data_IF_874427728002
#
_entry.id   IF_874427728002
#
_cell.length_a   1.000
_cell.length_b   1.000
_cell.length_c   1.000
_cell.angle_alpha   90.00
_cell.angle_beta   90.00
_cell.angle_gamma   90.00
#
_symmetry.space_group_name_H-M   'P 1'
#
loop_
_entity.id
_entity.type
_entity.pdbx_description
1 polymer ?
#
# COMPACT_ATOMS: atom_id res chain seq x y z
N UNK A 1 -14.06 7.19 -13.30
CA UNK A 1 -13.96 7.31 -11.84
C UNK A 1 -12.24 7.18 -11.62
N UNK A 2 -11.67 7.73 -10.36
CA UNK A 2 -10.38 7.53 -10.08
C UNK A 2 -10.25 6.33 -9.21
N UNK A 3 -9.64 5.46 -9.65
CA UNK A 3 -8.96 4.66 -8.51
C UNK A 3 -7.48 4.44 -8.11
N UNK A 4 -7.53 4.60 -7.01
CA UNK A 4 -5.97 4.72 -6.29
C UNK A 4 -5.03 3.30 -6.28
N UNK A 5 -3.78 2.78 -6.19
CA UNK A 5 -3.09 2.31 -5.86
C UNK A 5 -2.18 3.16 -5.23
N UNK A 6 -1.36 2.64 -3.93
CA UNK A 6 -0.48 2.76 -3.20
C UNK A 6 0.54 3.81 -4.45
N UNK A 7 0.43 5.50 -4.35
CA UNK A 7 2.01 6.15 -4.96
C UNK A 7 1.15 6.30 -6.07
N UNK A 8 -0.21 5.69 -7.14
CA UNK A 8 -0.21 5.95 -8.59
C UNK A 8 -1.79 5.95 -8.94
N UNK A 9 -2.51 7.02 -9.22
CA UNK A 9 -3.68 7.23 -9.48
C UNK A 9 -4.06 6.50 -11.02
N UNK A 10 -5.42 5.85 -11.31
CA UNK A 10 -5.44 5.28 -12.13
C UNK A 10 -6.98 6.00 -12.93
N UNK A 11 -7.28 6.06 -14.17
CA UNK A 11 -8.97 6.30 -14.36
C UNK A 11 -9.48 4.95 -14.91
N UNK A 12 -10.38 4.43 -14.18
CA UNK A 12 -11.48 3.45 -14.59
C UNK A 12 -12.53 3.66 -15.27
N UNK A 13 -12.90 3.31 -16.74
CA UNK A 13 -14.12 3.66 -17.13
C UNK A 13 -14.66 2.97 -17.10
N UNK A 14 -14.87 1.67 -16.40
CA UNK A 14 -15.54 0.09 -16.40
C UNK A 14 -15.42 -0.53 -14.94
N UNK A 15 -16.33 -0.93 -14.72
CA UNK A 15 -16.28 -1.51 -13.55
C UNK A 15 -16.98 -2.89 -13.61
N UNK A 16 -17.15 -3.83 -12.23
CA UNK A 16 -17.21 -5.50 -12.39
C UNK A 16 -17.91 -5.58 -11.22
N UNK A 17 -18.87 -6.22 -11.10
CA UNK A 17 -19.15 -6.27 -9.71
C UNK A 17 -19.40 -8.21 -9.73
N UNK A 18 -19.10 -8.67 -8.53
CA UNK A 18 -18.91 -10.13 -8.55
C UNK A 18 -18.61 -10.52 -7.12
N UNK A 19 -18.84 -11.70 -6.53
CA UNK A 19 -18.85 -12.24 -5.50
C UNK A 19 -17.39 -12.93 -5.37
N UNK A 20 -16.78 -12.15 -4.22
CA UNK A 20 -15.22 -12.84 -4.23
C UNK A 20 -15.48 -13.38 -2.56
N UNK A 21 -15.10 -15.07 -3.08
CA UNK A 21 -15.09 -16.13 -1.97
C UNK A 21 -13.98 -16.65 -0.90
N UNK A 22 -13.68 -16.00 0.34
CA UNK A 22 -12.39 -16.36 1.23
C UNK A 22 -12.76 -17.82 1.86
N UNK A 23 -12.01 -18.66 1.97
CA UNK A 23 -12.55 -19.93 2.23
C UNK A 23 -11.34 -20.27 3.66
N UNK A 24 -12.45 -20.35 4.38
CA UNK A 24 -11.45 -21.12 6.03
C UNK A 24 -11.55 -22.65 5.78
N UNK A 25 -10.81 -23.31 7.33
CA UNK A 25 -11.14 -24.54 6.87
C UNK A 25 -12.61 -25.26 6.79
N UNK A 26 -13.31 -24.75 7.46
CA UNK A 26 -14.52 -25.19 7.33
C UNK A 26 -16.20 -24.41 6.89
N UNK A 27 -15.55 -22.73 7.07
CA UNK A 27 -16.82 -21.45 6.14
C UNK A 27 -16.03 -21.13 5.53
N UNK A 28 -16.94 -20.77 4.76
CA UNK A 28 -16.96 -19.83 3.52
C UNK A 28 -17.35 -18.20 3.76
N UNK A 29 -16.85 -17.20 3.56
CA UNK A 29 -17.43 -15.56 3.41
C UNK A 29 -17.12 -15.63 1.86
N UNK A 30 -18.56 -14.95 1.89
CA UNK A 30 -19.38 -14.45 0.07
C UNK A 30 -19.21 -13.13 0.72
N UNK A 31 -18.27 -12.51 -0.43
CA UNK A 31 -18.04 -10.72 -0.30
C UNK A 31 -18.53 -10.09 -2.06
N UNK A 32 -19.65 -9.23 -1.78
CA UNK A 32 -19.55 -8.97 -2.81
C UNK A 32 -19.21 -7.77 -3.02
N UNK A 33 -17.99 -7.86 -4.23
CA UNK A 33 -17.21 -6.78 -4.49
C UNK A 33 -17.25 -5.88 -6.31
N UNK A 34 -17.52 -4.89 -5.99
CA UNK A 34 -17.47 -3.57 -6.93
C UNK A 34 -15.62 -3.57 -7.34
N UNK A 35 -15.30 -3.94 -8.56
CA UNK A 35 -14.38 -4.16 -9.26
C UNK A 35 -13.87 -3.08 -10.47
N UNK A 36 -13.00 -1.95 -9.87
CA UNK A 36 -13.06 -1.49 -11.21
C UNK A 36 -11.57 -1.78 -11.90
N UNK A 37 -11.95 -1.61 -13.27
CA UNK A 37 -11.22 -2.26 -14.39
C UNK A 37 -9.92 -0.72 -14.47
N UNK A 38 -8.44 -1.66 -14.73
CA UNK A 38 -7.55 -0.42 -14.89
C UNK A 38 -6.51 -1.16 -16.09
N UNK A 39 -6.54 0.23 -16.76
CA UNK A 39 -5.55 -0.93 -17.82
C UNK A 39 -4.09 -0.78 -17.81
N UNK A 40 -3.27 -1.71 -18.09
CA UNK A 40 -1.49 -1.55 -18.25
C UNK A 40 -1.82 -2.22 -16.97
N UNK A 41 -2.95 -2.75 -15.33
CA UNK A 41 -2.13 -3.07 -14.82
C UNK A 41 -1.85 -4.58 -14.14
N UNK A 42 -0.72 -5.04 -14.01
CA UNK A 42 0.00 -6.26 -13.75
C UNK A 42 -0.86 -7.25 -12.43
N UNK A 43 -1.45 -6.40 -11.65
CA UNK A 43 -2.36 -6.59 -10.50
C UNK A 43 -3.43 -7.51 -11.13
N UNK A 44 -3.76 -9.05 -10.65
CA UNK A 44 -4.79 -9.70 -11.26
C UNK A 44 -6.32 -8.70 -10.63
N UNK A 45 -6.31 -9.08 -9.16
CA UNK A 45 -7.16 -8.25 -8.75
C UNK A 45 -6.48 -7.51 -7.40
N UNK A 46 -6.73 -6.44 -6.79
CA UNK A 46 -6.89 -5.76 -5.63
C UNK A 46 -7.60 -5.89 -4.55
N UNK A 47 -8.23 -5.70 -3.55
CA UNK A 47 -8.84 -5.36 -2.65
C UNK A 47 -8.59 -4.18 -1.68
N UNK A 48 -9.25 -3.08 -2.16
CA UNK A 48 -9.00 -2.09 -1.25
C UNK A 48 -9.36 -1.98 0.01
N UNK A 49 -9.69 -0.98 0.60
CA UNK A 49 -9.75 -0.60 2.29
C UNK A 49 -11.29 0.14 2.12
N UNK A 50 -12.04 0.31 1.01
CA UNK A 50 -13.17 0.48 1.14
C UNK A 50 -14.18 -1.21 1.63
N UNK A 51 -13.23 -2.20 0.92
CA UNK A 51 -13.57 -3.50 1.05
C UNK A 51 -12.95 -4.29 3.03
N UNK A 52 -11.58 -4.58 2.79
CA UNK A 52 -11.20 -4.59 4.02
C UNK A 52 -11.24 -4.01 5.18
N UNK A 53 -11.82 -2.23 5.22
CA UNK A 53 -12.22 -1.51 6.22
C UNK A 53 -13.39 -1.83 6.50
N UNK A 54 -14.56 -2.32 6.06
CA UNK A 54 -15.82 -2.42 5.79
C UNK A 54 -16.22 -3.63 6.90
N UNK A 55 -15.28 -5.12 5.97
CA UNK A 55 -15.65 -5.91 6.86
C UNK A 55 -14.42 -6.36 7.46
N UNK A 56 -14.09 -5.80 7.99
CA UNK A 56 -13.18 -5.84 9.62
C UNK A 56 -12.06 -6.30 9.26
N UNK A 57 -11.30 -6.84 8.31
CA UNK A 57 -10.17 -7.69 7.37
C UNK A 57 -9.00 -7.16 8.83
N UNK A 58 -8.55 -8.33 9.52
CA UNK A 58 -6.84 -8.09 10.37
C UNK A 58 -6.39 -9.30 9.58
N UNK A 59 -5.35 -8.84 9.32
CA UNK A 59 -4.46 -8.94 8.77
C UNK A 59 -2.77 -9.14 9.79
N UNK A 60 -3.12 -10.68 9.91
CA UNK A 60 -1.95 -11.56 11.18
C UNK A 60 -0.44 -12.04 9.71
N UNK A 61 0.67 -11.28 9.75
CA UNK A 61 1.54 -11.40 8.75
C UNK A 61 2.47 -12.43 9.60
N UNK A 62 2.36 -12.69 10.69
CA UNK A 62 3.38 -13.52 11.64
C UNK A 62 2.64 -15.48 11.77
N UNK A 63 1.29 -15.30 11.93
CA UNK A 63 0.67 -16.55 11.38
C UNK A 63 0.20 -16.56 10.26
N UNK A 64 0.64 -15.88 9.38
CA UNK A 64 -0.13 -15.97 7.86
C UNK A 64 -1.36 -15.97 7.69
N UNK A 65 -2.38 -15.30 8.61
CA UNK A 65 -3.71 -15.61 8.71
C UNK A 65 -4.63 -14.13 8.54
N UNK A 66 -5.18 -14.01 7.63
CA UNK A 66 -6.62 -12.85 7.73
C UNK A 66 -7.83 -13.65 8.56
N UNK A 67 -7.71 -12.53 9.38
CA UNK A 67 -9.46 -13.02 9.90
C UNK A 67 -10.51 -12.09 10.04
N UNK A 68 -11.56 -12.19 9.40
CA UNK A 68 -12.79 -10.90 8.69
C UNK A 68 -14.12 -11.80 9.48
N UNK A 69 -14.06 -10.41 10.96
CA UNK A 69 -14.67 -10.60 11.89
C UNK A 69 -15.98 -10.42 11.40
N UNK A 70 -16.48 -9.79 10.75
CA UNK A 70 -17.69 -9.62 9.97
C UNK A 70 -18.68 -11.05 9.81
N UNK A 71 -17.58 -12.04 9.46
CA UNK A 71 -17.85 -13.62 8.97
C UNK A 71 -18.16 -14.91 10.07
N UNK A 72 -18.26 -14.41 11.21
CA UNK A 72 -18.26 -15.17 12.08
C UNK A 72 -16.87 -15.13 12.69
N UNK A 73 -15.50 -14.51 12.56
CA UNK A 73 -14.57 -14.84 12.98
C UNK A 73 -13.65 -15.54 11.66
N UNK A 74 -14.49 -15.63 10.42
CA UNK A 74 -13.76 -16.60 9.85
C UNK A 74 -11.90 -16.18 9.33
N UNK A 75 -11.23 -17.69 9.75
CA UNK A 75 -9.63 -17.44 9.72
C UNK A 75 -9.43 -18.05 8.05
N UNK A 76 -8.92 -17.27 7.73
CA UNK A 76 -8.07 -18.00 6.14
C UNK A 76 -6.63 -17.10 5.59
N UNK A 77 -5.95 -18.94 5.50
CA UNK A 77 -4.66 -18.82 5.27
C UNK A 77 -4.18 -17.89 4.22
N UNK A 78 -3.13 -16.50 4.43
CA UNK A 78 -2.58 -15.88 3.14
C UNK A 78 -0.89 -16.58 3.22
N UNK A 79 -0.62 -15.75 1.78
CA UNK A 79 0.55 -16.96 1.44
C UNK A 79 1.41 -14.92 1.46
N UNK A 80 2.25 -14.58 2.11
CA UNK A 80 3.10 -13.64 1.88
C UNK A 80 4.27 -13.91 0.96
N UNK A 81 4.27 -13.20 -0.03
CA UNK A 81 5.55 -12.73 -1.08
C UNK A 81 6.34 -12.04 -0.81
N UNK A 82 7.76 -11.99 -0.63
CA UNK A 82 8.68 -11.30 -0.72
C UNK A 82 8.53 -10.47 -2.26
N UNK A 83 8.85 -9.12 -2.47
CA UNK A 83 8.61 -8.48 -3.28
C UNK A 83 10.10 -8.73 -4.18
N UNK A 84 10.67 -9.44 -5.52
CA UNK A 84 11.49 -9.67 -5.52
C UNK A 84 12.32 -8.66 -5.80
N UNK A 85 13.67 -8.68 -5.86
CA UNK A 85 14.39 -7.86 -5.17
C UNK A 85 14.20 -6.89 -4.06
N UNK A 86 14.31 -7.35 -2.80
CA UNK A 86 14.21 -6.26 -1.54
C UNK A 86 15.42 -5.44 -1.58
N UNK A 87 14.72 -3.95 -2.07
CA UNK A 87 15.71 -3.30 -2.16
C UNK A 87 16.75 -2.81 -1.05
N UNK A 88 17.69 -3.09 -0.85
CA UNK A 88 18.44 -1.95 0.17
C UNK A 88 18.26 -0.73 0.39
N UNK A 89 17.67 -0.35 1.77
CA UNK A 89 17.50 1.38 2.37
C UNK A 89 18.03 1.98 1.13
N UNK A 90 17.25 2.95 0.87
CA UNK A 90 18.18 4.34 -0.22
C UNK A 90 18.79 5.52 0.29
N UNK A 91 19.46 6.38 0.56
CA UNK A 91 19.44 7.65 1.33
C UNK A 91 18.92 8.50 0.68
N UNK A 92 17.97 8.93 1.12
CA UNK A 92 17.84 10.15 0.58
C UNK A 92 18.28 11.97 0.93
N UNK A 93 18.47 12.33 0.45
CA UNK A 93 18.93 13.93 0.87
C UNK A 93 18.24 15.43 0.44
N UNK A 94 18.33 16.23 1.12
CA UNK A 94 17.67 17.32 1.09
C UNK A 94 18.60 17.79 -0.42
N UNK A 95 17.21 18.52 -1.36
CA UNK A 95 18.22 18.98 -2.59
C UNK A 95 19.22 19.80 -2.64
N UNK A 96 18.51 20.92 -1.69
CA UNK A 96 19.46 22.19 -0.82
C UNK A 96 19.33 22.19 0.66
N UNK A 97 20.27 23.01 0.84
CA UNK A 97 20.80 23.30 2.17
C UNK A 97 19.38 24.10 2.70
N UNK A 98 18.70 23.98 3.67
CA UNK A 98 17.60 24.72 4.50
C UNK A 98 18.11 25.12 6.00
N UNK A 99 16.95 25.72 6.25
CA UNK A 99 17.35 26.24 7.90
C UNK A 99 15.46 26.01 7.97
N UNK A 100 15.19 24.91 9.20
CA UNK A 100 13.75 24.31 9.47
C UNK A 100 13.87 25.20 10.63
N UNK A 101 12.69 26.37 11.09
CA UNK A 101 12.75 26.74 12.54
C UNK A 101 11.93 26.38 13.31
N UNK A 102 12.25 26.57 14.39
CA UNK A 102 11.67 25.57 15.36
C UNK A 102 10.33 25.61 15.80
N UNK A 103 9.80 24.24 15.45
CA UNK A 103 8.06 24.41 16.07
C UNK A 103 7.39 24.62 14.81
N UNK A 104 8.32 24.16 13.47
CA UNK A 104 7.38 24.93 12.22
C UNK A 104 7.38 23.49 11.50
N UNK A 105 6.21 23.59 10.71
CA UNK A 105 6.62 22.41 9.03
C UNK A 105 6.78 22.77 7.90
N UNK A 106 7.96 22.66 7.49
CA UNK A 106 8.47 22.99 6.45
C UNK A 106 8.45 21.56 5.20
N UNK A 107 7.86 21.83 3.99
CA UNK A 107 8.20 21.08 2.79
C UNK A 107 9.65 20.81 2.16
N UNK A 108 10.29 19.88 2.54
CA UNK A 108 12.04 19.72 2.12
C UNK A 108 12.39 19.07 0.97
N UNK A 109 12.56 19.77 -0.25
CA UNK A 109 12.52 19.53 -1.37
C UNK A 109 13.81 18.12 -0.95
N UNK A 110 13.39 16.74 -1.99
CA UNK A 110 14.38 15.74 -1.37
C UNK A 110 14.64 15.14 -3.13
N UNK A 111 15.94 14.51 -2.90
CA UNK A 111 16.66 13.94 -4.10
C UNK A 111 17.13 12.58 -3.76
N UNK A 112 17.18 11.37 -4.38
CA UNK A 112 17.90 10.20 -4.47
C UNK A 112 19.18 9.93 -5.49
N UNK A 113 20.10 9.83 -4.97
CA UNK A 113 21.38 9.35 -5.70
C UNK A 113 21.55 8.35 -6.30
N UNK A 114 20.20 7.05 -6.71
CA UNK A 114 19.81 6.25 -6.90
C UNK A 114 19.16 5.98 -7.96
N UNK A 115 19.50 5.25 -9.09
CA UNK A 115 17.62 4.84 -9.96
C UNK A 115 17.20 3.63 -9.29
N UNK A 116 16.00 4.53 -9.20
CA UNK A 116 14.76 3.88 -8.25
C UNK A 116 14.50 2.23 -9.30
N UNK A 117 14.23 1.45 -9.67
CA UNK A 117 13.34 0.52 -10.01
C UNK A 117 12.22 1.16 -10.08
N UNK A 118 11.11 1.04 -11.59
CA UNK A 118 10.22 1.83 -11.06
C UNK A 118 8.60 0.72 -11.22
N UNK A 119 9.38 -0.84 -10.93
CA UNK A 119 8.51 -1.70 -10.79
C UNK A 119 7.62 -1.99 -9.15
N UNK A 120 7.89 -0.66 -8.36
CA UNK A 120 7.71 -0.88 -7.15
C UNK A 120 7.64 0.05 -6.24
N UNK A 121 6.52 0.21 -5.62
CA UNK A 121 6.69 1.70 -4.26
C UNK A 121 7.94 1.25 -3.32
N UNK A 122 8.28 2.64 -2.89
CA UNK A 122 9.05 3.03 -1.77
C UNK A 122 8.01 3.62 -0.61
N UNK A 123 8.71 3.29 0.94
CA UNK A 123 8.13 4.09 2.04
C UNK A 123 9.31 4.86 2.40
N UNK A 124 9.22 6.32 2.07
CA UNK A 124 9.93 7.21 2.65
C UNK A 124 10.00 7.15 4.16
N UNK A 125 10.89 6.99 5.13
CA UNK A 125 11.01 6.98 6.27
C UNK A 125 11.99 7.69 6.39
N UNK A 126 11.94 8.89 7.42
CA UNK A 126 13.08 9.95 8.24
C UNK A 126 13.35 8.98 9.62
N UNK A 127 14.48 9.34 9.91
CA UNK A 127 14.99 9.34 11.68
C UNK A 127 16.14 9.97 11.73
N UNK A 128 15.56 10.79 12.54
CA UNK A 128 16.57 11.61 12.94
C UNK A 128 16.20 12.14 14.65
N UNK A 129 17.09 12.43 15.16
CA UNK A 129 17.27 12.98 16.66
C UNK A 129 16.08 13.91 17.22
N UNK A 130 16.31 15.13 15.97
CA UNK A 130 15.86 16.81 16.27
C UNK A 130 14.80 16.97 15.48
N UNK A 131 14.30 15.86 14.48
CA UNK A 131 13.22 16.02 13.64
C UNK A 131 12.18 15.42 13.61
N UNK A 132 11.14 15.38 13.42
CA UNK A 132 10.05 14.39 12.92
C UNK A 132 9.77 14.54 11.50
N UNK A 133 9.66 13.33 11.21
CA UNK A 133 9.34 12.99 9.29
C UNK A 133 8.33 12.54 9.69
N UNK A 134 7.24 12.69 8.43
CA UNK A 134 5.71 11.98 8.01
C UNK A 134 6.25 11.01 7.30
N UNK A 135 6.00 9.76 7.19
CA UNK A 135 6.26 8.39 6.55
C UNK A 135 4.99 8.73 5.78
N UNK A 136 5.78 8.61 4.13
CA UNK A 136 4.88 8.55 3.15
C UNK A 136 5.62 7.21 2.15
N UNK A 137 4.23 7.03 1.40
CA UNK A 137 4.44 5.93 0.44
C UNK A 137 5.06 6.95 -0.35
N UNK A 138 5.63 6.46 -1.82
CA UNK A 138 6.57 7.32 -2.79
C UNK A 138 6.46 6.05 -4.05
N UNK A 139 6.89 6.41 -5.04
CA UNK A 139 6.75 5.79 -6.41
C UNK A 139 8.26 5.71 -6.55
N UNK A 140 9.23 5.70 -7.70
CA UNK A 140 10.89 5.70 -7.94
C UNK A 140 10.88 7.17 -8.73
N UNK A 141 9.85 7.81 -8.88
CA UNK A 141 10.01 9.17 -9.37
C UNK A 141 9.60 9.85 -8.63
N UNK A 142 9.52 10.23 -7.12
CA UNK A 142 9.28 11.20 -6.37
C UNK A 142 9.17 12.17 -6.59
N UNK A 143 8.77 13.62 -6.96
CA UNK A 143 8.86 14.61 -7.25
C UNK A 143 8.21 15.40 -6.26
#
# INVERSE_FOLDING_TARGET
>A
MPVARIGSRHLSSAFVTFDAFFRGADNVARIPIEAHLVENLKAKLLIGMDVIGHEGFRLDFDAKTVKIPSYIGLEVPISTHTKPHHAAQRPVYADKHMVVPPRSIVRVPARVQANLPEDREYVFEGRHRQAAFYSHLVDANFA
#
